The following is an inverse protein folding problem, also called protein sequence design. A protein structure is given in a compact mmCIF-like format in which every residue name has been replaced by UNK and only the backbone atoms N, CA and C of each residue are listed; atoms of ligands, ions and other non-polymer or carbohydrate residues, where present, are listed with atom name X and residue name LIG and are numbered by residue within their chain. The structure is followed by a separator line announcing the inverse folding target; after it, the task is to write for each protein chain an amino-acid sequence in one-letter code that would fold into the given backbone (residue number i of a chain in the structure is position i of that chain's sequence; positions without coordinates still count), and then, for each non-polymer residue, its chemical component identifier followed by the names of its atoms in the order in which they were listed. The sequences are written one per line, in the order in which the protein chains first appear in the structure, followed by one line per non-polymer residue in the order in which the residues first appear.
data_IF_485282545801
#
_entry.id   IF_485282545801
#
_cell.length_a   1.000
_cell.length_b   1.000
_cell.length_c   1.000
_cell.angle_alpha   90.00
_cell.angle_beta   90.00
_cell.angle_gamma   90.00
#
_symmetry.space_group_name_H-M   'P 1'
#
loop_
_entity.id
_entity.type
_entity.pdbx_description
1 polymer ?
#
# COMPACT_ATOMS: atom_id res chain seq x y z
N UNK A 1 -12.36 27.18 12.32
CA UNK A 1 -12.10 27.46 13.27
C UNK A 1 -10.36 27.26 14.15
N UNK A 2 -10.60 25.10 13.98
CA UNK A 2 -9.58 24.35 14.45
C UNK A 2 -7.92 25.02 13.55
N UNK A 3 -8.28 25.26 12.34
CA UNK A 3 -7.15 25.55 11.33
C UNK A 3 -6.49 27.09 11.75
N UNK A 4 -7.41 27.63 12.17
CA UNK A 4 -6.88 29.34 12.71
C UNK A 4 -5.94 29.36 13.57
N UNK A 5 -6.30 28.50 14.93
CA UNK A 5 -5.44 28.12 16.19
C UNK A 5 -4.29 27.12 15.71
N UNK A 6 -4.50 26.35 15.31
CA UNK A 6 -3.86 25.06 14.74
C UNK A 6 -2.59 25.88 14.11
N UNK A 7 -3.10 26.16 12.50
CA UNK A 7 -1.75 26.76 11.36
C UNK A 7 -0.49 28.04 12.56
N UNK A 8 -1.24 29.02 13.28
CA UNK A 8 0.12 29.89 13.62
C UNK A 8 0.43 29.31 15.24
N UNK A 9 0.34 27.62 15.80
CA UNK A 9 1.03 27.32 16.84
C UNK A 9 2.48 26.81 16.01
N UNK A 10 3.67 27.20 16.82
CA UNK A 10 4.88 26.92 16.70
C UNK A 10 5.21 25.23 16.45
N UNK A 11 5.77 25.08 15.28
CA UNK A 11 6.15 24.09 14.80
C UNK A 11 6.67 23.05 15.74
N UNK A 12 7.66 23.82 16.68
CA UNK A 12 8.35 22.58 18.13
C UNK A 12 6.99 22.31 18.88
N UNK A 13 5.87 22.71 19.12
CA UNK A 13 4.81 23.01 19.78
C UNK A 13 3.90 21.62 19.61
N UNK A 14 3.85 21.96 18.00
CA UNK A 14 3.32 20.50 16.84
C UNK A 14 3.61 19.50 17.03
N UNK A 15 4.71 19.30 16.84
CA UNK A 15 6.27 18.42 17.10
C UNK A 15 6.04 17.19 18.45
N UNK A 16 5.97 17.97 19.57
CA UNK A 16 5.45 17.78 20.62
C UNK A 16 4.41 16.53 21.07
N UNK A 17 3.26 17.02 20.63
CA UNK A 17 2.20 16.08 20.43
C UNK A 17 2.14 15.00 19.48
N UNK A 18 2.83 15.49 18.54
CA UNK A 18 3.04 14.09 17.41
C UNK A 18 4.03 13.14 18.24
N UNK A 19 5.35 13.36 19.17
CA UNK A 19 6.07 12.79 20.40
C UNK A 19 4.75 11.45 20.75
N UNK A 20 4.27 12.66 21.72
CA UNK A 20 3.30 11.94 22.64
C UNK A 20 2.81 10.68 21.75
N UNK A 21 1.63 11.39 20.83
CA UNK A 21 1.01 10.17 19.77
C UNK A 21 1.33 9.17 19.41
N UNK A 22 3.01 9.17 18.72
CA UNK A 22 4.09 8.21 18.75
C UNK A 22 4.23 7.16 20.14
N UNK A 23 4.42 7.67 21.13
CA UNK A 23 4.31 6.75 23.24
C UNK A 23 3.17 6.54 22.67
N UNK A 24 1.54 7.00 22.60
CA UNK A 24 0.34 6.65 22.58
C UNK A 24 0.45 5.14 21.86
N UNK A 25 0.88 5.78 20.46
CA UNK A 25 0.61 4.33 19.56
C UNK A 25 1.22 2.91 19.95
N UNK A 26 2.41 3.36 20.39
CA UNK A 26 3.44 2.72 21.22
C UNK A 26 2.59 1.62 22.17
N UNK A 27 2.11 2.06 23.22
CA UNK A 27 1.47 1.87 24.34
C UNK A 27 0.18 1.12 23.75
N UNK A 28 -0.38 0.77 22.83
CA UNK A 28 -1.81 0.13 22.43
C UNK A 28 -1.27 -0.39 20.99
N UNK A 29 -0.28 -0.93 20.74
CA UNK A 29 -0.01 -1.15 19.32
C UNK A 29 -0.26 -2.58 19.21
N UNK A 30 -1.30 -3.44 20.37
CA UNK A 30 -1.52 -4.72 20.09
C UNK A 30 -3.29 -4.70 19.98
N UNK A 31 -2.94 -3.79 20.46
CA UNK A 31 -4.90 -3.66 20.63
C UNK A 31 -5.29 -2.89 19.36
N UNK A 32 -4.50 -1.95 18.57
CA UNK A 32 -4.64 -1.59 17.29
C UNK A 32 -4.05 -2.82 16.13
N UNK A 33 -3.58 -3.42 16.62
CA UNK A 33 -2.85 -4.97 15.96
C UNK A 33 -4.33 -6.00 15.39
N UNK A 34 -4.72 -5.95 17.06
CA UNK A 34 -5.92 -6.63 17.27
C UNK A 34 -7.44 -5.91 16.55
N UNK A 35 -7.47 -5.01 16.26
CA UNK A 35 -8.82 -4.21 15.71
C UNK A 35 -8.39 -4.66 14.00
N UNK A 36 -7.14 -4.41 13.52
CA UNK A 36 -6.82 -4.53 12.17
C UNK A 36 -7.18 -5.94 12.04
N UNK A 37 -6.78 -6.85 12.65
CA UNK A 37 -7.01 -8.64 12.45
C UNK A 37 -8.29 -8.33 12.56
N UNK A 38 -9.56 -8.22 13.25
CA UNK A 38 -10.59 -8.52 13.25
C UNK A 38 -11.93 -7.97 12.11
N UNK A 39 -11.42 -7.01 11.78
CA UNK A 39 -12.13 -6.25 10.38
C UNK A 39 -11.65 -6.68 9.16
N UNK A 40 -10.38 -6.82 9.13
CA UNK A 40 -9.23 -6.99 7.38
C UNK A 40 -9.29 -8.57 7.72
N UNK A 41 -9.17 -9.42 8.45
CA UNK A 41 -8.93 -10.95 8.21
C UNK A 41 -7.19 -11.06 8.17
N UNK A 42 -6.47 -10.21 8.09
CA UNK A 42 -5.18 -10.83 8.19
C UNK A 42 -4.22 -11.21 9.29
N UNK A 43 -3.33 -11.88 9.09
CA UNK A 43 -2.11 -12.27 10.03
C UNK A 43 -2.05 -11.38 11.14
N UNK A 44 -1.96 -11.67 12.72
CA UNK A 44 -1.54 -10.69 13.40
C UNK A 44 -0.36 -9.88 13.34
N UNK A 45 0.70 -10.86 12.57
CA UNK A 45 2.35 -10.27 12.56
C UNK A 45 2.33 -9.50 11.15
N UNK A 46 1.28 -9.84 10.05
CA UNK A 46 1.12 -8.48 9.16
C UNK A 46 0.33 -7.43 9.47
N UNK A 47 -0.90 -7.56 10.81
CA UNK A 47 -1.26 -6.23 11.17
C UNK A 47 -0.31 -5.46 12.05
N UNK A 48 1.06 -6.07 13.11
CA UNK A 48 1.99 -5.24 13.35
C UNK A 48 2.81 -5.17 12.59
N UNK A 49 3.49 -5.80 11.41
CA UNK A 49 4.31 -4.90 10.25
C UNK A 49 3.74 -3.81 9.50
N UNK A 50 2.50 -3.19 9.65
CA UNK A 50 1.52 -2.33 9.09
C UNK A 50 1.69 -0.96 10.09
N UNK A 51 1.23 -1.52 11.36
CA UNK A 51 1.53 -0.60 12.56
C UNK A 51 2.92 0.09 12.79
N UNK A 52 4.39 -0.85 12.21
CA UNK A 52 5.28 -0.55 12.52
C UNK A 52 5.72 0.75 11.01
N UNK A 53 5.14 0.28 9.91
CA UNK A 53 5.68 1.36 8.92
C UNK A 53 4.30 1.91 8.87
N UNK A 54 3.24 2.94 9.56
CA UNK A 54 2.48 4.10 10.00
C UNK A 54 3.76 5.01 11.52
N UNK A 55 4.15 3.99 12.18
CA UNK A 55 4.43 4.25 12.91
C UNK A 55 5.82 5.49 12.66
N UNK A 56 6.73 4.66 11.78
CA UNK A 56 8.02 5.15 11.25
C UNK A 56 7.58 6.58 10.63
N UNK A 57 6.45 6.67 10.08
CA UNK A 57 5.96 7.91 9.17
C UNK A 57 5.99 8.83 10.40
N UNK A 58 5.18 8.46 11.29
CA UNK A 58 4.81 9.74 12.48
C UNK A 58 6.12 9.70 13.44
N UNK A 59 7.16 9.04 13.36
CA UNK A 59 8.45 9.50 13.41
C UNK A 59 9.05 10.52 12.37
N UNK A 60 8.77 10.39 11.49
CA UNK A 60 9.53 11.22 10.41
C UNK A 60 8.79 12.22 10.88
N UNK A 61 7.69 12.68 10.85
CA UNK A 61 6.42 13.94 11.41
C UNK A 61 7.59 14.81 12.62
N UNK A 62 7.65 13.89 13.64
CA UNK A 62 8.44 14.46 14.54
C UNK A 62 9.53 15.29 14.10
N UNK A 63 10.21 15.78 13.03
CA UNK A 63 11.21 16.12 12.49
C UNK A 63 10.76 17.18 11.81
N UNK A 64 9.14 17.59 11.83
CA UNK A 64 8.94 18.79 10.93
C UNK A 64 9.59 20.08 11.40
N UNK A 65 10.05 20.49 12.49
CA UNK A 65 10.55 21.72 12.81
C UNK A 65 11.65 22.07 11.70
N UNK A 66 12.44 21.16 11.44
CA UNK A 66 13.98 21.36 10.78
C UNK A 66 13.58 21.35 9.10
N UNK A 67 12.46 20.37 8.84
CA UNK A 67 11.99 20.88 7.61
C UNK A 67 11.04 21.60 7.06
N UNK A 68 10.29 22.31 7.46
CA UNK A 68 9.98 23.68 7.33
C UNK A 68 10.27 24.53 6.93
N UNK A 69 11.92 24.31 7.57
CA UNK A 69 13.10 25.83 7.04
C UNK A 69 12.94 26.26 5.57
N UNK A 70 13.04 27.26 5.69
CA UNK A 70 12.68 28.16 4.02
C UNK A 70 14.31 28.11 3.70
N UNK A 71 14.52 28.78 1.90
CA UNK A 71 15.66 29.13 1.90
C UNK A 71 16.00 30.66 1.97
N UNK A 72 17.32 30.89 1.79
CA UNK A 72 17.62 32.81 1.92
C UNK A 72 18.72 32.79 1.22
N UNK A 73 18.31 33.79 0.38
CA UNK A 73 19.59 34.00 -0.82
C UNK A 73 19.62 35.69 -0.59
N UNK A 74 21.32 36.06 0.05
CA UNK A 74 21.55 37.73 -0.10
C UNK A 74 22.29 37.93 -1.19
N UNK A 75 21.84 38.90 -1.71
CA UNK A 75 21.98 39.72 -2.88
C UNK A 75 21.92 39.26 -4.15
N UNK A 76 20.50 38.06 -4.40
CA UNK A 76 20.07 37.73 -5.94
C UNK A 76 20.00 38.60 -6.77
N UNK A 77 20.23 39.59 -6.72
CA UNK A 77 20.43 41.04 -7.50
C UNK A 77 21.24 41.95 -6.70
N UNK A 78 21.35 42.93 -7.51
CA UNK A 78 21.77 44.16 -6.50
C UNK A 78 20.82 44.36 -5.68
N UNK A 79 21.09 44.65 -4.25
CA UNK A 79 20.47 45.01 -3.27
C UNK A 79 19.10 44.61 -3.42
N UNK A 80 18.75 43.13 -3.77
CA UNK A 80 17.49 42.49 -3.57
C UNK A 80 18.41 41.15 -3.05
N UNK A 81 17.24 40.82 -1.98
CA UNK A 81 17.40 39.41 -1.06
C UNK A 81 16.08 39.01 -1.84
N UNK A 82 16.02 37.62 -1.66
CA UNK A 82 15.27 36.37 -2.09
C UNK A 82 15.20 35.30 -0.66
N UNK A 83 14.15 35.05 -0.14
CA UNK A 83 13.73 34.27 0.87
C UNK A 83 12.70 33.55 0.24
N UNK A 84 12.12 31.99 0.94
CA UNK A 84 10.99 30.86 0.77
C UNK A 84 10.20 31.03 2.48
N UNK A 85 9.40 30.88 2.50
CA UNK A 85 8.37 30.37 3.64
C UNK A 85 7.49 29.32 3.33
N UNK A 86 7.48 28.21 4.28
CA UNK A 86 6.61 27.31 3.93
C UNK A 86 5.29 27.29 4.54
N UNK A 87 4.22 27.53 4.45
CA UNK A 87 2.70 27.35 5.13
C UNK A 87 1.83 26.53 4.79
N UNK A 88 1.04 26.41 6.17
CA UNK A 88 -0.23 25.55 5.56
C UNK A 88 -1.43 25.30 4.58
N UNK A 89 -1.50 25.00 3.80
CA UNK A 89 -2.41 24.87 2.92
C UNK A 89 -4.06 25.50 3.65
N UNK A 90 -4.29 24.20 4.71
CA UNK A 90 -5.60 24.84 5.23
C UNK A 90 -6.07 23.22 5.83
N UNK A 91 -7.27 22.67 5.22
CA UNK A 91 -8.39 22.10 5.57
C UNK A 91 -7.77 20.95 4.16
N UNK A 92 -7.17 20.23 5.06
CA UNK A 92 -6.39 18.41 3.92
C UNK A 92 -7.40 17.54 4.34
N UNK A 93 -7.54 16.61 3.17
CA UNK A 93 -8.42 15.62 3.42
C UNK A 93 -7.61 14.26 2.90
N UNK A 94 -7.79 13.06 3.56
CA UNK A 94 -7.80 11.72 2.67
C UNK A 94 -8.45 10.69 2.54
N UNK A 95 -8.67 9.88 2.00
CA UNK A 95 -9.19 9.26 1.27
C UNK A 95 -8.55 7.57 1.50
N UNK A 96 -8.82 6.61 1.82
CA UNK A 96 -7.61 5.42 2.30
C UNK A 96 -8.39 3.97 1.88
N UNK A 97 -7.43 3.25 1.28
CA UNK A 97 -8.16 1.92 1.69
C UNK A 97 -8.26 0.73 2.44
N UNK A 98 -8.94 -0.01 2.44
CA UNK A 98 -8.64 -1.30 3.42
C UNK A 98 -7.54 -1.97 3.97
N UNK A 99 -6.84 -2.46 2.89
CA UNK A 99 -5.58 -2.98 3.13
C UNK A 99 -4.97 -2.76 4.34
N UNK A 100 -4.94 -1.59 4.07
CA UNK A 100 -3.59 -0.99 5.75
C UNK A 100 -4.42 0.15 6.12
N UNK A 101 -5.20 -0.29 6.97
CA UNK A 101 -6.49 0.79 8.41
C UNK A 101 -5.49 1.52 8.74
N UNK A 102 -4.33 1.16 9.26
CA UNK A 102 -3.17 2.13 10.47
C UNK A 102 -2.66 2.21 8.92
N UNK A 103 -1.65 2.15 8.22
CA UNK A 103 -0.62 2.64 8.00
C UNK A 103 -0.72 3.94 6.97
N UNK A 104 -1.46 3.57 5.58
CA UNK A 104 -2.04 4.86 4.79
C UNK A 104 -2.92 5.49 5.48
N UNK A 105 -3.86 5.98 6.34
CA UNK A 105 -4.28 6.70 7.15
C UNK A 105 -2.93 7.54 7.64
N UNK A 106 -2.49 6.81 8.42
CA UNK A 106 -0.46 7.44 9.00
C UNK A 106 0.20 7.66 7.97
N UNK A 107 0.34 7.50 6.67
CA UNK A 107 1.22 8.28 5.82
C UNK A 107 1.13 9.88 5.60
N UNK A 108 -0.40 10.18 5.33
CA UNK A 108 -1.47 11.40 5.45
C UNK A 108 -1.08 12.06 6.97
N UNK A 109 -2.18 12.00 7.60
CA UNK A 109 -2.58 13.29 8.16
C UNK A 109 -1.39 13.57 9.03
N UNK A 110 -0.51 12.60 10.11
CA UNK A 110 0.72 13.40 11.04
C UNK A 110 1.51 14.13 10.11
N UNK A 111 1.83 14.01 8.92
CA UNK A 111 2.44 15.06 8.05
C UNK A 111 1.88 16.28 8.04
N UNK A 112 0.17 16.00 7.25
CA UNK A 112 -0.16 17.61 7.19
C UNK A 112 -0.62 17.82 8.74
N UNK A 113 -0.69 17.47 9.47
CA UNK A 113 -0.99 17.88 10.62
C UNK A 113 0.01 18.81 11.37
N UNK A 114 1.81 18.19 10.86
CA UNK A 114 2.79 18.45 11.66
C UNK A 114 3.18 20.09 11.20
N UNK A 115 2.84 20.39 9.78
CA UNK A 115 2.58 21.09 8.50
C UNK A 115 1.52 21.96 8.90
N UNK A 116 1.20 22.17 10.02
CA UNK A 116 -0.10 22.96 10.64
C UNK A 116 -1.26 23.03 9.68
N UNK A 117 -1.60 22.33 9.12
CA UNK A 117 -2.94 22.30 8.30
C UNK A 117 -3.68 21.22 9.62
N UNK A 118 -5.37 20.92 9.51
CA UNK A 118 -6.21 20.39 10.00
C UNK A 118 -6.61 19.60 8.68
N UNK A 119 -6.95 17.87 9.44
CA UNK A 119 -7.41 16.70 8.55
C UNK A 119 -8.61 16.09 8.95
N UNK A 120 -9.13 16.13 8.00
CA UNK A 120 -10.41 15.17 7.12
C UNK A 120 -10.13 13.36 6.92
N UNK A 121 -10.18 12.65 7.59
CA UNK A 121 -9.43 11.44 6.76
C UNK A 121 -11.05 10.73 6.53
N UNK A 122 -10.85 9.76 5.54
CA UNK A 122 -12.14 9.03 5.27
C UNK A 122 -11.30 7.84 5.00
N UNK A 123 -11.84 6.80 6.00
CA UNK A 123 -11.00 5.44 5.78
C UNK A 123 -12.02 4.66 4.76
N UNK A 124 -11.80 3.34 4.78
CA UNK A 124 -12.43 2.25 4.43
C UNK A 124 -13.51 1.92 5.18
N UNK A 125 -14.67 1.67 4.44
CA UNK A 125 -16.18 1.55 5.09
C UNK A 125 -16.03 -0.11 5.67
N UNK A 126 -14.88 -0.82 5.19
CA UNK A 126 -14.42 -2.15 5.52
C UNK A 126 -14.36 -2.18 6.88
N UNK A 127 -13.30 -1.26 7.37
CA UNK A 127 -12.52 -1.82 8.49
C UNK A 127 -11.85 -0.64 9.09
N UNK A 128 -13.46 0.48 9.62
CA UNK A 128 -12.99 1.90 10.20
C UNK A 128 -12.64 1.95 11.42
N UNK A 129 -12.57 0.78 12.37
CA UNK A 129 -11.95 1.04 13.76
C UNK A 129 -10.68 1.15 13.89
N UNK A 130 -9.85 1.05 13.20
CA UNK A 130 -8.31 1.16 13.31
C UNK A 130 -7.99 2.48 13.03
N UNK A 131 -8.89 3.38 12.21
CA UNK A 131 -8.42 4.52 11.68
C UNK A 131 -9.18 5.46 13.11
N UNK A 132 -10.46 5.21 13.30
CA UNK A 132 -11.21 6.15 14.57
C UNK A 132 -10.55 6.03 15.71
N UNK A 133 -9.90 4.44 16.46
CA UNK A 133 -9.27 4.51 17.54
C UNK A 133 -7.66 5.28 17.31
N UNK A 134 -7.26 5.57 16.32
CA UNK A 134 -5.66 6.19 15.94
C UNK A 134 -6.46 7.75 16.40
N UNK A 135 -7.55 8.29 15.66
CA UNK A 135 -8.08 9.95 16.07
C UNK A 135 -7.99 9.89 17.83
N UNK A 136 -8.60 9.29 18.31
CA UNK A 136 -8.80 8.98 19.90
C UNK A 136 -7.47 9.26 20.43
N UNK A 137 -6.68 7.97 19.92
CA UNK A 137 -5.06 8.18 20.86
C UNK A 137 -4.06 9.20 20.51
N UNK A 138 -4.85 9.83 19.07
CA UNK A 138 -4.20 11.30 19.18
C UNK A 138 -5.05 12.54 19.64
N UNK A 139 -6.36 12.35 20.12
CA UNK A 139 -6.59 13.11 21.29
C UNK A 139 -6.27 12.95 22.16
N UNK A 140 -5.92 11.40 22.98
CA UNK A 140 -5.19 11.37 24.00
C UNK A 140 -3.99 12.21 24.41
N UNK A 141 -2.74 12.05 23.26
CA UNK A 141 -1.85 12.39 22.94
C UNK A 141 -1.54 13.95 23.14
N UNK A 142 -2.72 14.92 23.30
CA UNK A 142 -3.41 16.11 23.63
C UNK A 142 -3.54 17.07 21.90
N UNK A 143 -3.63 16.39 21.13
CA UNK A 143 -4.71 17.17 19.85
C UNK A 143 -5.51 18.03 20.39
N UNK A 144 -5.52 19.38 19.83
CA UNK A 144 -6.94 20.30 20.35
C UNK A 144 -8.23 19.74 18.96
N UNK A 145 -9.58 19.79 19.77
CA UNK A 145 -10.32 19.06 18.71
C UNK A 145 -10.91 20.01 17.75
N UNK A 146 -10.90 19.04 16.54
CA UNK A 146 -11.33 19.73 15.37
C UNK A 146 -10.07 19.45 14.56
N UNK A 147 -8.64 19.50 14.54
CA UNK A 147 -7.42 19.44 14.32
C UNK A 147 -7.13 18.13 13.27
N UNK A 148 -7.71 16.95 14.16
CA UNK A 148 -7.91 15.55 13.02
C UNK A 148 -9.50 15.31 13.91
N UNK A 149 -9.85 15.00 12.16
CA UNK A 149 -11.55 14.43 12.27
C UNK A 149 -11.63 12.78 11.34
N UNK A 150 -12.37 12.51 11.79
CA UNK A 150 -12.67 10.80 10.77
C UNK A 150 -13.94 10.81 10.57
N UNK A 151 -13.96 10.41 9.36
CA UNK A 151 -16.08 10.90 8.61
C UNK A 151 -15.99 9.38 7.99
N UNK A 152 -16.96 8.11 8.36
CA UNK A 152 -17.30 7.39 8.12
C UNK A 152 -18.05 7.60 6.89
N UNK A 153 -17.90 6.47 5.82
CA UNK A 153 -19.01 6.73 4.39
C UNK A 153 -18.09 6.23 3.54
N UNK A 154 -19.02 5.73 2.06
CA UNK A 154 -18.92 5.64 0.61
C UNK A 154 -18.79 6.93 -0.16
N UNK A 155 -18.91 6.70 -1.19
CA UNK A 155 -19.32 7.31 -2.82
C UNK A 155 -19.70 9.08 -1.93
N UNK A 156 -20.79 8.84 -1.36
CA UNK A 156 -21.63 10.49 -1.11
C UNK A 156 -20.30 11.38 -0.47
N UNK A 157 -19.74 10.75 0.64
CA UNK A 157 -18.69 11.54 1.75
C UNK A 157 -17.20 11.85 0.95
N UNK A 158 -17.05 10.50 -0.20
CA UNK A 158 -15.90 11.03 -1.15
C UNK A 158 -16.18 12.29 -2.14
N UNK A 159 -17.80 12.35 -2.52
CA UNK A 159 -18.12 13.43 -3.24
C UNK A 159 -18.21 14.79 -2.39
N UNK A 160 -18.57 14.95 -1.52
CA UNK A 160 -18.72 15.99 -0.46
C UNK A 160 -17.13 16.24 -0.45
N UNK A 161 -16.25 15.38 0.03
CA UNK A 161 -14.71 16.48 0.23
C UNK A 161 -14.18 16.75 -1.21
N UNK A 162 -14.87 16.01 -2.49
CA UNK A 162 -14.04 16.85 -3.25
C UNK A 162 -14.94 18.04 -3.98
N UNK A 163 -16.17 18.21 -3.71
CA UNK A 163 -16.81 19.36 -3.89
C UNK A 163 -16.70 20.40 -3.33
N UNK A 164 -16.52 20.75 -1.55
CA UNK A 164 -16.49 21.05 -0.84
C UNK A 164 -15.02 22.05 -0.61
N UNK A 165 -15.28 23.33 -1.02
CA UNK A 165 -14.60 24.87 -1.60
C UNK A 165 -13.52 25.42 0.12
N UNK A 166 -13.33 24.51 0.89
CA UNK A 166 -12.72 24.74 2.16
C UNK A 166 -11.96 23.37 2.59
N UNK A 167 -11.62 22.62 1.89
CA UNK A 167 -10.60 21.19 1.30
C UNK A 167 -9.80 22.05 0.09
N UNK A 168 -8.54 22.35 0.35
CA UNK A 168 -8.10 22.50 -1.01
C UNK A 168 -6.98 21.32 -1.40
N UNK A 169 -6.92 20.59 -0.63
CA UNK A 169 -5.89 19.11 -0.86
C UNK A 169 -6.76 18.19 -0.69
N UNK A 170 -6.52 17.04 -1.23
CA UNK A 170 -6.47 15.67 -0.94
C UNK A 170 -6.02 14.89 -1.35
N UNK A 171 -5.30 13.64 -0.59
CA UNK A 171 -4.52 11.90 -1.02
C UNK A 171 -5.61 11.17 -0.78
N UNK A 172 -5.23 10.41 -1.98
CA UNK A 172 -6.23 9.21 -2.29
C UNK A 172 -4.97 8.06 -2.66
N UNK A 173 -5.48 6.75 -1.78
CA UNK A 173 -4.99 5.76 -1.87
C UNK A 173 -6.07 4.70 -2.55
N UNK A 174 -6.20 3.67 -3.53
CA UNK A 174 -6.95 2.78 -4.18
C UNK A 174 -7.27 2.42 -5.01
N UNK A 175 -8.13 1.81 -6.06
CA UNK A 175 -7.83 1.32 -7.19
C UNK A 175 -8.23 2.38 -8.23
N UNK A 176 -7.06 1.81 -9.60
CA UNK A 176 -6.91 3.18 -10.26
C UNK A 176 -8.32 3.86 -10.74
N UNK A 177 -9.51 3.18 -11.30
CA UNK A 177 -10.86 3.65 -11.51
C UNK A 177 -10.96 4.67 -10.56
N UNK A 178 -11.03 4.65 -9.12
CA UNK A 178 -11.44 5.47 -8.05
C UNK A 178 -10.05 6.56 -8.09
N UNK A 179 -9.21 6.28 -7.93
CA UNK A 179 -8.10 7.36 -8.58
C UNK A 179 -8.19 8.31 -9.34
N UNK A 180 -8.57 8.06 -10.68
CA UNK A 180 -8.81 8.39 -11.90
C UNK A 180 -9.82 9.48 -11.67
N UNK A 181 -11.09 9.09 -11.19
CA UNK A 181 -12.24 9.83 -10.42
C UNK A 181 -11.73 10.76 -9.76
N UNK A 182 -11.18 10.63 -8.40
CA UNK A 182 -10.64 11.70 -7.49
C UNK A 182 -10.02 12.73 -8.16
N UNK A 183 -8.74 12.39 -9.04
CA UNK A 183 -7.70 13.38 -9.96
C UNK A 183 -8.81 14.19 -10.64
N UNK A 184 -9.83 13.89 -11.43
CA UNK A 184 -10.30 14.14 -12.71
C UNK A 184 -11.10 15.67 -11.68
N UNK A 185 -12.06 14.79 -10.69
CA UNK A 185 -13.14 15.92 -9.96
C UNK A 185 -12.34 16.63 -9.01
N UNK A 186 -11.29 16.26 -8.31
CA UNK A 186 -10.40 17.34 -7.90
C UNK A 186 -9.98 18.06 -8.42
N UNK A 187 -9.12 17.86 -9.21
CA UNK A 187 -8.72 19.14 -10.59
C UNK A 187 -10.16 20.11 -10.56
N UNK A 188 -10.94 19.73 -11.18
CA UNK A 188 -12.25 20.12 -11.67
C UNK A 188 -12.59 21.17 -10.42
N UNK A 189 -12.59 20.73 -9.22
CA UNK A 189 -12.59 21.80 -8.32
C UNK A 189 -11.56 22.56 -7.73
N UNK A 190 -10.26 22.85 -8.30
CA UNK A 190 -9.53 23.17 -7.90
C UNK A 190 -8.38 22.99 -6.83
N UNK A 191 -8.69 21.55 -6.83
CA UNK A 191 -7.67 21.14 -5.63
C UNK A 191 -6.08 20.52 -5.91
N UNK A 192 -5.68 20.52 -4.64
CA UNK A 192 -4.33 19.61 -5.06
C UNK A 192 -4.57 18.27 -4.88
N UNK A 193 -4.30 17.36 -5.70
CA UNK A 193 -4.38 15.83 -5.66
C UNK A 193 -3.21 15.03 -5.73
N UNK A 194 -2.99 14.32 -4.96
CA UNK A 194 -2.74 13.19 -5.10
C UNK A 194 -3.49 11.94 -4.81
N UNK A 195 -3.30 11.31 -6.08
CA UNK A 195 -4.38 10.00 -6.40
C UNK A 195 -3.29 8.94 -6.80
N UNK A 196 -3.55 8.00 -5.74
CA UNK A 196 -2.39 6.75 -5.67
C UNK A 196 -3.49 5.68 -5.97
N UNK A 197 -2.89 4.97 -7.65
CA UNK A 197 -3.74 4.10 -7.55
C UNK A 197 -2.93 2.40 -7.89
N UNK A 198 -3.45 2.13 -8.81
CA UNK A 198 -3.72 0.09 -8.94
C UNK A 198 -1.87 0.15 -9.06
N UNK A 199 -1.22 -1.53 -9.30
CA UNK A 199 -0.02 -1.29 -9.69
C UNK A 199 -0.13 -3.29 -9.89
N UNK A 200 0.89 -3.43 -10.66
CA UNK A 200 1.37 -4.47 -11.29
C UNK A 200 2.57 -4.88 -10.65
N UNK A 201 3.49 -5.19 -9.94
CA UNK A 201 4.33 -5.31 -9.64
C UNK A 201 5.72 -6.71 -10.04
N UNK A 202 6.38 -6.67 -10.51
CA UNK A 202 7.63 -7.60 -11.09
C UNK A 202 8.56 -7.96 -10.66
N UNK A 203 8.70 -9.07 -10.83
CA UNK A 203 10.34 -9.78 -9.55
C UNK A 203 10.67 -10.26 -10.62
N UNK A 204 11.74 -9.75 -10.80
CA UNK A 204 12.77 -10.58 -11.93
C UNK A 204 13.89 -11.62 -11.49
N UNK A 205 13.57 -12.86 -11.58
CA UNK A 205 14.54 -14.33 -11.18
C UNK A 205 15.32 -14.25 -11.95
N UNK A 206 16.71 -14.04 -11.83
CA UNK A 206 17.86 -14.29 -12.90
C UNK A 206 18.56 -15.75 -12.70
N UNK A 207 19.52 -15.75 -14.01
CA UNK A 207 19.79 -17.85 -14.03
C UNK A 207 20.75 -17.84 -12.51
N UNK A 208 21.52 -16.88 -12.27
CA UNK A 208 22.75 -16.81 -11.27
C UNK A 208 22.27 -16.32 -9.42
N UNK A 209 20.85 -16.12 -9.71
CA UNK A 209 20.03 -15.69 -8.26
C UNK A 209 20.58 -16.59 -7.34
N UNK A 210 20.43 -16.44 -6.04
CA UNK A 210 20.30 -17.38 -5.10
C UNK A 210 18.34 -17.71 -4.84
N UNK A 211 18.22 -19.10 -5.40
CA UNK A 211 17.13 -18.97 -6.24
C UNK A 211 15.97 -19.98 -4.75
N UNK A 212 16.64 -19.69 -2.84
CA UNK A 212 16.10 -20.43 -2.49
C UNK A 212 15.60 -18.93 -1.82
N UNK A 213 16.91 -17.69 -1.46
CA UNK A 213 15.76 -16.52 -1.30
C UNK A 213 15.19 -15.93 -2.14
N UNK A 214 14.95 -15.99 -3.26
CA UNK A 214 14.18 -15.33 -4.61
C UNK A 214 12.88 -15.81 -4.37
N UNK A 215 12.50 -17.29 -4.06
CA UNK A 215 11.46 -18.36 -3.51
C UNK A 215 10.91 -17.69 -2.61
N UNK A 216 11.61 -17.60 -1.27
CA UNK A 216 10.87 -17.15 -0.35
C UNK A 216 10.69 -15.71 -0.09
N UNK A 217 11.18 -14.38 -0.35
CA UNK A 217 10.98 -13.33 -1.04
C UNK A 217 9.63 -13.73 -1.74
N UNK A 218 9.30 -14.27 -2.94
CA UNK A 218 8.47 -14.06 -3.60
C UNK A 218 6.93 -14.61 -2.93
N UNK A 219 6.93 -15.81 -1.98
CA UNK A 219 6.17 -16.35 -1.13
C UNK A 219 5.87 -15.36 -0.09
N UNK A 220 6.36 -14.08 0.36
CA UNK A 220 6.30 -13.55 1.32
C UNK A 220 5.52 -11.94 0.76
N UNK A 221 5.67 -12.02 -0.56
CA UNK A 221 5.56 -10.77 -1.29
C UNK A 221 4.53 -11.30 -2.43
N UNK A 222 3.82 -12.24 -2.72
CA UNK A 222 2.62 -12.39 -3.50
C UNK A 222 1.46 -12.99 -2.45
N UNK A 223 1.96 -13.86 -1.53
CA UNK A 223 0.96 -14.34 -0.92
C UNK A 223 0.50 -13.89 0.72
N UNK A 224 2.00 -12.80 1.58
CA UNK A 224 1.31 -12.21 2.64
C UNK A 224 0.33 -11.22 2.09
N UNK A 225 -0.47 -11.47 3.20
CA UNK A 225 -1.82 -10.67 3.60
C UNK A 225 -2.70 -11.22 2.34
N UNK A 226 -2.71 -12.20 2.03
CA UNK A 226 -3.66 -12.80 0.71
C UNK A 226 -3.49 -12.25 -0.40
N UNK A 227 -2.56 -11.79 -0.34
CA UNK A 227 -2.06 -10.68 -2.03
C UNK A 227 -2.86 -9.07 -1.67
N UNK A 228 -3.00 -8.81 -0.93
CA UNK A 228 -3.74 -7.76 -1.12
C UNK A 228 -3.10 -6.66 -0.36
N UNK A 229 -2.16 -6.55 -1.31
CA UNK A 229 -1.23 -5.49 -0.76
C UNK A 229 -0.66 -4.45 -2.53
N UNK A 230 -0.72 -3.20 -2.32
CA UNK A 230 -0.48 -2.66 -3.22
C UNK A 230 1.28 -2.62 -3.98
N UNK A 231 1.87 -3.14 -2.86
CA UNK A 231 3.25 -3.78 -3.00
C UNK A 231 3.82 -5.23 -3.17
N UNK A 232 2.57 -5.82 -3.33
CA UNK A 232 2.73 -7.05 -3.76
C UNK A 232 3.25 -7.88 -5.23
N UNK A 233 4.34 -8.58 -4.82
CA UNK A 233 4.88 -9.21 -6.52
C UNK A 233 4.07 -10.04 -6.98
N UNK A 234 3.39 -9.42 -7.94
CA UNK A 234 2.39 -9.95 -8.93
C UNK A 234 2.46 -10.96 -9.87
N UNK A 235 3.71 -11.15 -10.21
CA UNK A 235 4.25 -10.94 -11.76
C UNK A 235 5.87 -11.49 -11.61
N UNK A 236 6.38 -12.76 -11.24
CA UNK A 236 7.43 -13.51 -11.21
C UNK A 236 7.90 -13.28 -13.21
N UNK A 237 9.12 -12.73 -13.41
CA UNK A 237 9.77 -12.71 -14.17
C UNK A 237 10.65 -13.83 -14.46
N UNK A 238 10.74 -14.64 -14.95
CA UNK A 238 12.08 -15.79 -15.21
C UNK A 238 12.71 -16.04 -16.21
N UNK A 239 13.74 -15.77 -16.16
CA UNK A 239 14.84 -15.21 -17.27
C UNK A 239 16.00 -16.51 -17.42
N UNK A 240 15.48 -16.75 -18.91
CA UNK A 240 16.38 -17.84 -19.46
C UNK A 240 16.03 -19.30 -18.47
N UNK A 241 17.08 -19.87 -18.11
CA UNK A 241 16.53 -21.74 -17.94
C UNK A 241 15.77 -21.74 -16.36
N UNK A 242 15.50 -20.44 -15.60
CA UNK A 242 15.39 -20.84 -14.33
C UNK A 242 13.96 -21.10 -13.87
N UNK A 243 13.35 -20.62 -14.92
CA UNK A 243 11.59 -20.83 -15.01
C UNK A 243 11.07 -22.31 -14.32
N UNK A 244 11.53 -23.45 -14.53
CA UNK A 244 11.41 -24.58 -14.11
C UNK A 244 11.37 -25.02 -13.04
N UNK A 245 12.41 -24.89 -12.11
CA UNK A 245 12.58 -24.59 -11.33
C UNK A 245 11.97 -24.14 -10.35
N UNK A 246 11.89 -22.74 -10.73
CA UNK A 246 11.25 -21.99 -9.96
C UNK A 246 9.77 -21.90 -9.56
N UNK A 247 9.45 -22.45 -10.49
CA UNK A 247 7.93 -22.81 -10.71
C UNK A 247 7.66 -24.34 -9.75
N UNK A 248 8.52 -25.16 -9.55
CA UNK A 248 8.62 -26.45 -8.57
C UNK A 248 8.70 -26.27 -7.68
N UNK A 249 9.71 -25.21 -6.72
CA UNK A 249 10.06 -24.66 -5.67
C UNK A 249 8.88 -23.93 -5.06
N UNK A 250 8.30 -22.90 -5.80
CA UNK A 250 7.34 -22.14 -5.27
C UNK A 250 5.79 -23.35 -5.05
N UNK A 251 5.84 -24.06 -5.96
CA UNK A 251 5.20 -24.92 -5.64
C UNK A 251 4.96 -25.73 -4.32
N UNK A 252 6.40 -26.24 -4.24
CA UNK A 252 6.36 -26.63 -3.07
C UNK A 252 6.16 -26.34 -2.03
N UNK A 253 6.53 -24.99 -1.94
CA UNK A 253 5.90 -23.76 -0.93
C UNK A 253 4.72 -23.70 -0.33
N UNK A 254 3.70 -23.69 -1.52
CA UNK A 254 2.16 -23.30 -1.68
C UNK A 254 1.43 -24.53 -1.29
N UNK A 255 2.23 -25.88 -1.21
CA UNK A 255 1.28 -27.14 -0.67
C UNK A 255 1.51 -27.05 0.81
N UNK A 256 2.23 -26.61 1.57
CA UNK A 256 2.54 -26.08 3.16
C UNK A 256 1.77 -25.11 3.34
N UNK A 257 1.36 -23.93 2.70
CA UNK A 257 1.25 -22.69 3.20
C UNK A 257 -0.03 -22.83 4.02
N UNK A 258 -0.06 -22.49 5.21
CA UNK A 258 -0.97 -22.53 6.26
C UNK A 258 -1.65 -21.27 6.26
N UNK A 259 -3.37 -21.83 5.34
CA UNK A 259 -3.97 -20.30 5.59
C UNK A 259 -5.19 -21.09 6.68
N UNK A 260 -5.42 -19.27 7.30
CA UNK A 260 -6.45 -19.83 8.17
C UNK A 260 -6.43 -18.70 9.13
N UNK A 261 -7.34 -18.38 10.35
CA UNK A 261 -7.84 -16.99 11.35
C UNK A 261 -6.59 -16.17 11.44
N UNK A 262 -6.55 -15.25 11.50
CA UNK A 262 -5.59 -14.23 11.09
C UNK A 262 -4.82 -13.84 12.81
N UNK A 263 -5.69 -14.78 13.58
CA UNK A 263 -5.45 -14.65 15.25
C UNK A 263 -4.64 -16.20 14.98
N UNK A 264 -4.35 -16.85 14.69
CA UNK A 264 -4.07 -17.72 15.24
C UNK A 264 -2.69 -18.08 14.39
N UNK A 265 -1.89 -18.49 15.69
CA UNK A 265 -0.14 -18.17 15.60
C UNK A 265 0.18 -18.91 14.67
N UNK A 266 -0.53 -20.05 14.09
CA UNK A 266 0.35 -21.17 12.91
C UNK A 266 0.04 -20.81 11.78
N UNK A 267 -1.39 -19.57 11.64
CA UNK A 267 -1.86 -18.97 10.11
C UNK A 267 -0.69 -18.13 9.51
N UNK A 268 -0.21 -18.18 8.61
CA UNK A 268 0.74 -17.41 7.49
C UNK A 268 0.03 -16.49 5.86
N UNK A 269 -1.91 -17.28 6.03
CA UNK A 269 -2.29 -16.25 5.25
C UNK A 269 -3.53 -16.27 5.90
N UNK A 270 -4.29 -15.15 5.67
CA UNK A 270 -5.45 -14.72 6.45
C UNK A 270 -7.13 -15.23 5.51
N UNK A 271 -8.32 -14.61 5.13
CA UNK A 271 -8.84 -14.45 3.87
C UNK A 271 -8.58 -13.14 3.25
N UNK A 272 -9.56 -13.25 2.46
CA UNK A 272 -9.99 -12.01 1.77
C UNK A 272 -10.72 -11.05 2.41
N UNK A 273 -11.24 -9.72 2.40
CA UNK A 273 -11.23 -8.44 2.89
C UNK A 273 -13.28 -9.01 2.94
N UNK A 274 -13.73 -9.22 1.48
CA UNK A 274 -14.85 -9.06 1.54
C UNK A 274 -15.17 -10.79 0.51
N UNK A 275 -16.89 -11.32 0.14
CA UNK A 275 -17.15 -12.29 -0.52
C UNK A 275 -17.38 -11.63 -1.87
N UNK A 276 -17.47 -10.55 -2.27
CA UNK A 276 -17.40 -9.99 -3.87
C UNK A 276 -15.94 -10.13 -4.12
N UNK A 277 -14.65 -9.47 -3.22
CA UNK A 277 -13.41 -9.45 -3.37
C UNK A 277 -12.93 -10.80 -3.51
N UNK A 278 -13.60 -12.29 -2.59
CA UNK A 278 -13.13 -13.47 -3.36
C UNK A 278 -13.61 -14.32 -4.62
N UNK A 279 -14.91 -13.84 -5.09
CA UNK A 279 -15.50 -13.58 -6.13
C UNK A 279 -14.70 -13.51 -7.18
N UNK A 280 -14.45 -12.37 -7.22
CA UNK A 280 -13.33 -11.43 -8.34
C UNK A 280 -12.25 -12.44 -8.64
N UNK A 281 -11.20 -12.63 -7.25
CA UNK A 281 -10.15 -13.54 -7.39
C UNK A 281 -10.12 -14.83 -7.98
N UNK A 282 -11.47 -15.56 -7.76
CA UNK A 282 -11.90 -16.69 -8.32
C UNK A 282 -12.06 -16.33 -9.24
N UNK A 283 -12.65 -15.47 -9.90
CA UNK A 283 -13.21 -15.37 -11.77
C UNK A 283 -11.83 -14.97 -12.24
N UNK A 284 -10.73 -14.53 -12.05
CA UNK A 284 -9.46 -13.95 -12.21
C UNK A 284 -8.68 -15.52 -12.67
N UNK A 285 -9.08 -16.48 -11.60
CA UNK A 285 -8.44 -17.72 -11.73
C UNK A 285 -9.04 -18.97 -12.72
N UNK A 286 -10.25 -18.45 -12.75
CA UNK A 286 -11.10 -18.84 -14.35
C UNK A 286 -10.62 -18.56 -15.61
N UNK A 287 -10.56 -16.80 -15.58
CA UNK A 287 -9.81 -16.46 -16.83
C UNK A 287 -8.55 -16.90 -17.12
N UNK A 288 -7.37 -17.04 -16.73
CA UNK A 288 -6.20 -17.52 -16.48
C UNK A 288 -6.49 -18.66 -17.35
N UNK A 289 -6.97 -19.60 -16.45
CA UNK A 289 -6.98 -20.85 -17.53
C UNK A 289 -7.59 -20.69 -18.35
N UNK A 290 -8.75 -20.27 -18.87
CA UNK A 290 -9.60 -19.49 -20.55
C UNK A 290 -8.60 -19.01 -21.38
N UNK A 291 -7.64 -18.28 -20.61
CA UNK A 291 -6.71 -17.34 -21.51
C UNK A 291 -5.41 -18.49 -21.74
N UNK A 292 -5.00 -19.60 -21.74
CA UNK A 292 -4.42 -20.44 -21.94
C UNK A 292 -3.05 -20.78 -21.14
N UNK A 293 -3.04 -19.66 -19.97
CA UNK A 293 -1.99 -19.78 -18.56
C UNK A 293 -1.90 -21.18 -17.99
N UNK A 294 -1.15 -21.94 -17.54
CA UNK A 294 -1.09 -22.80 -16.95
C UNK A 294 -1.16 -22.43 -15.35
N UNK A 295 -1.93 -23.18 -15.04
CA UNK A 295 -2.59 -23.10 -13.53
C UNK A 295 -1.76 -24.29 -12.78
N UNK A 296 -0.76 -24.03 -12.48
CA UNK A 296 -0.13 -24.78 -11.40
C UNK A 296 -0.18 -25.02 -10.02
N UNK A 297 -0.51 -24.21 -9.42
CA UNK A 297 -1.34 -24.47 -7.97
C UNK A 297 -2.39 -23.95 -8.11
N UNK A 298 -3.66 -24.62 -7.79
CA UNK A 298 -5.17 -23.89 -7.18
C UNK A 298 -5.37 -24.31 -6.58
N UNK A 299 -5.54 -22.96 -5.62
CA UNK A 299 -5.83 -22.57 -4.39
C UNK A 299 -7.25 -22.41 -4.02
N UNK A 300 -8.12 -22.51 -4.97
CA UNK A 300 -9.55 -22.03 -4.68
C UNK A 300 -10.42 -23.39 -3.94
N UNK A 301 -9.94 -24.26 -3.80
CA UNK A 301 -11.07 -25.33 -3.29
C UNK A 301 -10.75 -25.71 -1.68
N UNK A 302 -9.71 -24.78 -1.33
CA UNK A 302 -9.47 -24.83 0.31
C UNK A 302 -10.57 -24.53 1.46
N UNK A 303 -10.99 -25.55 2.08
CA UNK A 303 -11.90 -25.51 3.62
C UNK A 303 -11.31 -25.81 4.91
N UNK A 304 -11.66 -24.95 5.25
CA UNK A 304 -11.25 -24.73 6.85
C UNK A 304 -12.70 -24.67 7.97
N UNK A 305 -12.65 -26.30 8.34
CA UNK A 305 -13.34 -27.05 9.37
C UNK A 305 -13.71 -25.66 10.52
N UNK A 306 -14.83 -25.11 10.56
CA UNK A 306 -15.45 -24.13 11.66
C UNK A 306 -15.07 -22.64 10.76
N UNK A 307 -14.69 -22.81 9.54
CA UNK A 307 -14.36 -21.51 9.07
C UNK A 307 -15.22 -21.69 7.43
N UNK A 308 -16.57 -22.20 7.63
CA UNK A 308 -17.10 -22.27 6.32
C UNK A 308 -17.72 -21.47 5.20
N UNK A 309 -17.96 -20.53 6.13
CA UNK A 309 -18.65 -19.27 5.64
C UNK A 309 -17.09 -17.82 5.38
N UNK A 310 -16.01 -18.07 5.82
CA UNK A 310 -15.20 -16.87 5.33
C UNK A 310 -14.56 -17.28 4.10
N UNK A 311 -14.09 -16.07 3.90
CA UNK A 311 -13.75 -15.52 2.29
C UNK A 311 -12.05 -15.94 2.59
N UNK A 312 -12.27 -17.72 2.09
CA UNK A 312 -10.80 -17.97 2.22
C UNK A 312 -10.36 -18.30 0.43
N UNK A 313 -9.30 -18.40 0.57
CA UNK A 313 -8.50 -18.80 -0.50
C UNK A 313 -7.42 -19.15 -0.85
N UNK A 314 -6.72 -20.38 -1.15
CA UNK A 314 -5.06 -20.69 -0.59
C UNK A 314 -4.54 -19.70 -2.02
N UNK A 315 -3.22 -20.13 -1.71
CA UNK A 315 -2.66 -19.58 -3.14
C UNK A 315 -2.61 -20.35 -4.46
N UNK A 316 -2.27 -19.66 -5.47
CA UNK A 316 -2.61 -19.90 -6.87
C UNK A 316 -0.94 -19.92 -7.65
N UNK A 317 -0.92 -20.75 -8.55
CA UNK A 317 0.94 -20.18 -9.57
C UNK A 317 -0.39 -20.65 -10.55
N UNK A 318 0.41 -19.22 -11.63
CA UNK A 318 -0.04 -19.55 -12.54
C UNK A 318 1.51 -19.96 -13.95
N UNK A 319 2.10 -20.40 -14.41
CA UNK A 319 2.84 -20.59 -15.44
C UNK A 319 2.75 -20.19 -16.79
N UNK A 320 3.46 -20.01 -17.71
CA UNK A 320 3.41 -19.71 -19.26
C UNK A 320 2.58 -18.79 -19.48
N UNK A 321 2.61 -17.49 -18.05
CA UNK A 321 1.55 -16.24 -18.56
C UNK A 321 2.47 -15.28 -19.59
N UNK A 322 1.33 -15.07 -20.21
CA UNK A 322 2.14 -13.85 -21.21
C UNK A 322 1.06 -12.57 -21.41
N UNK A 323 2.36 -11.78 -21.52
CA UNK A 323 1.86 -9.90 -21.96
C UNK A 323 0.63 -9.52 -22.04
N UNK A 324 0.02 -10.27 -23.05
CA UNK A 324 -1.43 -10.11 -23.38
C UNK A 324 -2.53 -10.94 -23.19
N UNK A 325 -2.22 -11.78 -21.92
CA UNK A 325 -3.02 -11.96 -20.93
C UNK A 325 -4.19 -11.28 -19.70
N UNK A 326 -5.17 -10.56 -19.79
CA UNK A 326 -6.02 -9.97 -18.38
C UNK A 326 -5.21 -10.24 -17.46
N UNK A 327 -5.00 -11.94 -16.74
CA UNK A 327 -4.26 -11.98 -15.45
C UNK A 327 -2.68 -11.54 -15.31
N UNK A 328 -2.03 -10.85 -16.47
CA UNK A 328 -0.88 -10.43 -16.32
C UNK A 328 -0.89 -8.90 -16.62
N UNK A 329 -2.47 -8.62 -17.41
CA UNK A 329 -2.38 -6.75 -17.58
C UNK A 329 -3.28 -5.79 -16.43
N UNK A 330 -4.18 -7.13 -15.69
CA UNK A 330 -5.10 -6.47 -14.72
C UNK A 330 -4.59 -6.52 -12.79
N UNK A 331 -4.48 -5.89 -11.84
CA UNK A 331 -4.64 -5.72 -10.64
C UNK A 331 -5.78 -6.63 -10.04
N UNK A 332 -5.03 -7.92 -9.90
CA UNK A 332 -6.43 -9.49 -9.34
C UNK A 332 -6.74 -8.51 -7.62
N UNK A 333 -5.19 -8.08 -7.01
CA UNK A 333 -5.16 -7.73 -5.84
C UNK A 333 -5.66 -9.43 -4.83
N UNK A 334 -4.83 -10.17 -4.95
CA UNK A 334 -4.94 -11.64 -4.02
C UNK A 334 -3.91 -12.74 -4.43
N UNK A 335 -4.05 -13.54 -3.79
CA UNK A 335 -2.77 -14.45 -3.73
C UNK A 335 -3.01 -15.40 -5.02
N UNK A 336 -2.46 -14.86 -6.20
CA UNK A 336 -2.19 -15.55 -7.45
C UNK A 336 -0.79 -14.72 -7.81
N UNK A 337 0.09 -15.97 -7.86
CA UNK A 337 0.94 -15.12 -9.10
C UNK A 337 1.31 -15.82 -10.02
N UNK A 338 1.78 -14.61 -11.20
CA UNK A 338 2.01 -14.89 -12.50
C UNK A 338 3.08 -15.56 -12.96
N UNK A 339 3.97 -16.38 -13.50
CA UNK A 339 5.28 -16.26 -14.03
C UNK A 339 5.41 -16.28 -15.56
N UNK A 340 5.91 -14.91 -15.92
CA UNK A 340 6.17 -14.70 -16.96
C UNK A 340 7.86 -15.53 -17.66
N UNK A 341 8.10 -15.95 -18.28
CA UNK A 341 9.16 -16.67 -19.20
C UNK A 341 9.76 -15.60 -20.25
N UNK A 342 10.78 -15.19 -20.11
CA UNK A 342 11.62 -14.20 -21.25
C UNK A 342 12.95 -14.97 -21.19
N UNK A 343 13.32 -14.46 -22.32
CA UNK A 343 14.49 -15.51 -23.13
C UNK A 343 15.93 -14.55 -22.44
N UNK A 344 16.16 -12.97 -22.02
CA UNK A 344 17.46 -12.63 -21.42
C UNK A 344 16.63 -11.39 -20.81
N UNK A 345 17.51 -11.21 -19.95
CA UNK A 345 17.45 -9.66 -18.90
C UNK A 345 16.82 -8.21 -19.83
N UNK A 346 17.11 -8.28 -20.95
CA UNK A 346 16.94 -7.24 -21.50
C UNK A 346 15.21 -7.36 -22.18
N UNK A 347 15.22 -8.12 -22.54
CA UNK A 347 13.71 -8.39 -22.98
C UNK A 347 12.94 -8.57 -21.13
N UNK A 348 13.29 -9.29 -20.34
CA UNK A 348 12.63 -8.55 -18.85
C UNK A 348 12.58 -7.18 -18.37
N UNK A 349 13.20 -6.42 -18.73
CA UNK A 349 13.45 -5.34 -18.85
C UNK A 349 12.31 -4.38 -19.43
N UNK A 350 12.03 -4.65 -20.97
CA UNK A 350 11.27 -4.66 -21.50
C UNK A 350 9.95 -4.67 -21.16
N UNK A 351 9.88 -5.71 -21.12
CA UNK A 351 8.47 -5.96 -20.35
C UNK A 351 7.92 -5.71 -19.38
N UNK A 352 8.95 -4.86 -17.83
CA UNK A 352 8.19 -4.39 -17.15
C UNK A 352 7.85 -2.72 -17.72
N UNK A 353 9.25 -1.98 -18.49
CA UNK A 353 8.75 -0.75 -19.09
C UNK A 353 8.00 -0.40 -19.87
N UNK A 354 7.35 -1.73 -20.63
CA UNK A 354 5.67 -1.58 -21.83
C UNK A 354 4.69 -1.50 -20.71
N UNK A 355 4.67 -2.32 -19.41
CA UNK A 355 3.38 -2.46 -18.35
C UNK A 355 2.62 -0.92 -18.29
N UNK A 356 1.62 -0.88 -18.30
CA UNK A 356 0.33 0.53 -17.77
C UNK A 356 0.72 0.50 -16.30
N UNK A 357 0.67 -0.41 -15.53
CA UNK A 357 1.55 -0.25 -14.21
C UNK A 357 2.64 -0.17 -13.67
N UNK A 358 2.73 0.72 -12.68
CA UNK A 358 4.09 0.59 -12.05
C UNK A 358 3.68 0.45 -10.21
N UNK A 359 4.49 0.87 -9.75
CA UNK A 359 4.67 0.94 -8.14
C UNK A 359 5.98 0.31 -7.46
N UNK A 360 6.04 -0.81 -7.89
CA UNK A 360 7.60 -0.80 -7.27
C UNK A 360 8.10 -2.81 -8.23
N UNK A 361 9.52 -2.39 -7.98
CA UNK A 361 9.70 -4.11 -8.95
C UNK A 361 11.37 -4.26 -8.09
N UNK A 362 11.88 -5.58 -8.26
CA UNK A 362 13.15 -6.27 -7.78
C UNK A 362 13.87 -7.24 -8.62
N UNK A 363 15.13 -7.47 -8.04
CA UNK A 363 15.50 -8.43 -9.06
C UNK A 363 16.50 -9.44 -8.13
N UNK A 364 16.18 -10.28 -8.11
CA UNK A 364 17.10 -11.45 -7.71
C UNK A 364 18.47 -12.02 -8.70
N UNK A 365 19.49 -11.31 -8.36
CA UNK A 365 20.70 -11.88 -8.91
C UNK A 365 22.02 -11.71 -8.07
N UNK A 366 23.25 -12.79 -8.59
CA UNK A 366 24.61 -12.57 -7.94
C UNK A 366 25.47 -11.62 -8.32
N UNK A 367 25.23 -11.28 -10.02
CA UNK A 367 25.69 -10.06 -10.42
C UNK A 367 25.41 -8.62 -10.47
N UNK A 368 26.66 -7.77 -10.12
CA UNK A 368 26.22 -6.83 -9.66
C UNK A 368 26.01 -5.40 -10.69
N UNK A 369 26.84 -6.29 -12.06
CA UNK A 369 26.15 -5.58 -12.88
C UNK A 369 25.00 -5.44 -13.66
N UNK A 370 24.38 -6.77 -13.29
CA UNK A 370 22.75 -6.93 -13.48
C UNK A 370 22.05 -6.02 -12.99
N UNK A 371 22.16 -5.75 -11.57
CA UNK A 371 21.81 -4.95 -10.73
C UNK A 371 21.45 -3.71 -10.90
N UNK A 372 22.90 -2.96 -11.31
CA UNK A 372 23.14 -1.75 -11.34
C UNK A 372 22.84 -1.24 -12.60
N UNK A 373 22.53 -2.21 -13.73
CA UNK A 373 22.41 -1.86 -14.89
C UNK A 373 20.44 -1.89 -15.15
N UNK A 374 19.82 -2.94 -14.04
CA UNK A 374 18.40 -2.94 -13.56
C UNK A 374 17.86 -1.46 -13.51
N UNK A 375 18.63 -1.00 -11.69
CA UNK A 375 18.37 -0.07 -11.55
C UNK A 375 18.21 1.47 -12.61
N UNK A 376 19.24 1.41 -13.09
CA UNK A 376 19.16 2.53 -14.14
C UNK A 376 18.06 2.26 -15.89
N UNK A 377 17.98 1.45 -15.73
CA UNK A 377 17.08 0.81 -16.94
C UNK A 377 15.55 0.80 -16.88
N UNK A 378 14.97 0.33 -15.89
CA UNK A 378 13.66 0.37 -14.95
C UNK A 378 13.22 1.98 -14.95
N UNK A 379 11.93 2.40 -15.73
CA UNK A 379 11.05 2.89 -15.91
C UNK A 379 10.04 2.90 -14.44
N UNK A 380 9.97 2.60 -12.91
CA UNK A 380 9.25 2.18 -12.18
C UNK A 380 8.90 3.34 -11.39
N UNK A 381 7.81 3.93 -10.71
CA UNK A 381 8.26 4.38 -9.37
C UNK A 381 7.21 5.31 -8.89
#
# INVERSE_FOLDING_TARGET
KAYEIWSIKPPLQRARIIFKFKEVIEKNFEELAKLIVSEHGKVFEDAKGSLTRGLEVVEFACGIPQMLKGDFTENVGTNIDSWSIRQPLGVCAGITPFNFPAMVPMWMFPMAIACGNTFILKPSEKDPSCPLRLAELFKEAGLPDGVFNVVNGDKEVVDAILENKDIPAVSFVGSTPIAKYIYENGAKNEKRVQALGGAKNHCVVMPDCDLDQAVNGLMGAAYGSAGERCMAQSVAVAVGNIGDELVHQISKKLETLKVGPGMDKTSEMGPLVTKEHLEKVRGYVDLGVKEGAKLVVDGRDIKLQGYENGYYIGGCLFDQVTKDMRIYKEEIFGPVLSVVRVKDFDEAVKLINDHEFGNGTSVYTRDGDVGRTFASKIKIG
#
